data_IF_268814620855
#
_entry.id   IF_268814620855
#
_cell.length_a   1.000
_cell.length_b   1.000
_cell.length_c   1.000
_cell.angle_alpha   90.00
_cell.angle_beta   90.00
_cell.angle_gamma   90.00
#
_symmetry.space_group_name_H-M   'P 1'
#
loop_
_entity.id
_entity.type
_entity.pdbx_description
1 polymer ?
#
# COMPACT_ATOMS: atom_id res chain seq x y z
N UNK A 1 6.55 -41.47 -17.78
CA UNK A 1 7.20 -40.32 -17.15
C UNK A 1 6.49 -38.87 -16.81
N UNK A 2 6.30 -38.30 -18.27
CA UNK A 2 5.90 -37.11 -18.35
C UNK A 2 4.42 -36.62 -17.57
N UNK A 3 3.58 -37.66 -17.08
CA UNK A 3 2.42 -37.56 -16.29
C UNK A 3 2.55 -36.98 -14.76
N UNK A 4 3.49 -37.40 -14.27
CA UNK A 4 4.02 -37.54 -12.91
C UNK A 4 4.66 -36.57 -12.37
N UNK A 5 5.55 -36.04 -13.92
CA UNK A 5 5.99 -34.50 -13.43
C UNK A 5 4.63 -33.38 -13.64
N UNK A 6 4.29 -33.38 -14.78
CA UNK A 6 2.94 -32.51 -15.17
C UNK A 6 2.22 -32.44 -13.06
N UNK A 7 1.88 -33.27 -12.92
CA UNK A 7 1.12 -33.48 -11.33
C UNK A 7 1.75 -33.53 -10.32
N UNK A 8 3.01 -33.01 -10.37
CA UNK A 8 4.04 -32.70 -9.48
C UNK A 8 4.38 -31.07 -9.55
N UNK A 9 4.11 -30.75 -11.29
CA UNK A 9 3.53 -28.98 -11.25
C UNK A 9 2.88 -28.59 -10.83
N UNK A 10 1.61 -29.44 -11.33
CA UNK A 10 0.37 -28.63 -10.41
C UNK A 10 0.00 -29.29 -9.08
N UNK A 11 0.66 -29.83 -8.75
CA UNK A 11 1.19 -29.88 -6.81
C UNK A 11 1.77 -28.78 -6.17
N UNK A 12 3.33 -28.29 -7.03
CA UNK A 12 4.02 -27.12 -6.90
C UNK A 12 3.21 -25.88 -6.59
N UNK A 13 2.25 -25.69 -7.66
CA UNK A 13 2.02 -24.97 -8.21
C UNK A 13 0.41 -24.41 -7.62
N UNK A 14 -0.12 -25.31 -6.53
CA UNK A 14 -1.07 -25.61 -5.25
C UNK A 14 -0.34 -25.30 -4.10
N UNK A 15 0.55 -25.57 -4.19
CA UNK A 15 1.37 -24.97 -2.48
C UNK A 15 1.89 -23.60 -2.81
N UNK A 16 2.54 -23.59 -4.13
CA UNK A 16 2.85 -21.95 -4.18
C UNK A 16 1.50 -20.63 -4.44
N UNK A 17 0.61 -21.60 -4.82
CA UNK A 17 -0.51 -20.49 -4.86
C UNK A 17 -1.13 -20.51 -3.36
N UNK A 18 -1.13 -21.66 -2.73
CA UNK A 18 -1.66 -21.69 -1.13
C UNK A 18 -0.60 -20.47 -0.25
N UNK A 19 0.67 -20.84 -1.13
CA UNK A 19 1.82 -19.98 0.07
C UNK A 19 1.63 -18.62 -0.62
N UNK A 20 1.52 -18.16 -2.14
CA UNK A 20 1.11 -16.97 -1.86
C UNK A 20 -0.67 -16.22 -1.42
N UNK A 21 -1.50 -16.77 -1.40
CA UNK A 21 -2.71 -16.93 -0.69
C UNK A 21 -2.36 -16.25 0.77
N UNK A 22 -1.33 -17.08 1.41
CA UNK A 22 -1.58 -16.86 2.78
C UNK A 22 0.01 -16.01 3.30
N UNK A 23 0.31 -15.08 2.30
CA UNK A 23 1.36 -13.80 1.80
C UNK A 23 0.36 -12.81 2.05
N UNK A 24 1.21 -11.26 3.21
CA UNK A 24 0.00 -10.65 3.53
C UNK A 24 -0.06 -9.48 2.33
N UNK A 25 1.09 -9.54 1.32
CA UNK A 25 0.78 -8.99 0.36
C UNK A 25 -0.64 -9.34 -0.38
N UNK A 26 -0.94 -10.90 -0.86
CA UNK A 26 -1.75 -10.92 -1.35
C UNK A 26 -3.17 -10.60 -0.87
N UNK A 27 -3.28 -10.99 0.42
CA UNK A 27 -4.65 -10.48 1.25
C UNK A 27 -4.49 -8.33 1.10
N UNK A 28 -3.54 -7.35 0.80
CA UNK A 28 -3.69 -6.55 0.37
C UNK A 28 -3.92 -5.88 -0.54
N UNK A 29 -3.56 -7.10 -1.78
CA UNK A 29 -3.81 -6.62 -3.50
C UNK A 29 -5.14 -7.36 -3.31
N UNK A 30 -5.65 -7.88 -2.79
CA UNK A 30 -7.31 -8.53 -2.27
C UNK A 30 -7.89 -7.18 -2.03
N UNK A 31 -7.72 -6.47 -1.18
CA UNK A 31 -8.28 -5.73 -0.52
C UNK A 31 -8.39 -4.43 -1.14
N UNK A 32 -6.73 -4.42 -2.35
CA UNK A 32 -7.23 -3.15 -3.16
C UNK A 32 -8.47 -3.43 -4.21
N UNK A 33 -8.32 -4.78 -5.15
CA UNK A 33 -9.97 -5.20 -5.82
C UNK A 33 -10.69 -5.05 -5.22
N UNK A 34 -11.34 -5.13 -3.95
CA UNK A 34 -12.37 -5.65 -3.56
C UNK A 34 -12.62 -4.37 -3.28
N UNK A 35 -12.27 -3.17 -3.06
CA UNK A 35 -12.11 -1.67 -2.50
C UNK A 35 -12.69 -0.80 -4.13
N UNK A 36 -12.18 -1.70 -4.90
CA UNK A 36 -12.38 -0.84 -6.69
C UNK A 36 -13.48 -0.13 -6.80
N UNK A 37 -14.63 -1.07 -7.14
CA UNK A 37 -15.83 -1.07 -7.30
C UNK A 37 -17.12 -0.12 -6.73
N UNK A 38 -16.67 0.28 -5.41
CA UNK A 38 -17.16 1.21 -4.24
C UNK A 38 -16.54 2.44 -4.08
N UNK A 39 -15.05 2.08 -3.76
CA UNK A 39 -14.07 3.53 -3.14
C UNK A 39 -12.94 3.66 -3.79
N UNK A 40 -13.18 3.69 -5.44
CA UNK A 40 -11.76 4.16 -6.25
C UNK A 40 -10.85 4.94 -5.57
N UNK A 41 -11.05 5.87 -5.27
CA UNK A 41 -9.63 6.25 -4.45
C UNK A 41 -9.50 6.22 -3.04
N UNK A 42 -9.77 4.86 -2.31
CA UNK A 42 -9.30 4.65 -1.29
C UNK A 42 -8.09 3.04 -2.17
N UNK A 43 -9.14 2.03 -3.10
CA UNK A 43 -8.68 1.46 -3.69
C UNK A 43 -7.28 1.70 -4.56
N UNK A 44 -7.31 3.09 -5.06
CA UNK A 44 -5.97 3.54 -5.54
C UNK A 44 -5.06 3.86 -4.49
N UNK A 45 -5.24 4.12 -3.22
CA UNK A 45 -4.16 4.26 -2.52
C UNK A 45 -3.75 2.83 -1.61
N UNK A 46 -4.70 2.33 -1.64
CA UNK A 46 -3.75 0.60 -0.81
C UNK A 46 -3.04 0.68 -1.93
N UNK A 47 -3.66 -0.06 -3.95
CA UNK A 47 -2.84 -0.03 -4.72
C UNK A 47 -1.40 0.49 -4.60
N UNK A 48 -1.66 1.99 -4.35
CA UNK A 48 -0.16 2.60 -4.26
C UNK A 48 0.85 2.57 -3.31
N UNK A 49 -0.07 2.02 -1.55
CA UNK A 49 0.84 1.17 -0.37
C UNK A 49 1.45 -0.35 -0.79
N UNK A 50 1.10 -1.33 -2.06
CA UNK A 50 1.11 -2.36 -2.40
C UNK A 50 2.35 -2.20 -3.41
N UNK A 51 2.23 -0.95 -4.05
CA UNK A 51 3.26 -0.74 -5.60
C UNK A 51 4.75 -0.33 -4.70
N UNK A 52 4.09 0.70 -3.32
CA UNK A 52 5.29 1.05 -2.54
C UNK A 52 6.09 -0.30 -1.85
N UNK A 53 5.25 -1.30 -1.43
CA UNK A 53 6.10 -2.12 -1.28
C UNK A 53 6.73 -3.34 -2.01
N UNK A 54 6.88 -3.33 -3.12
CA UNK A 54 6.71 -3.99 -4.57
C UNK A 54 8.33 -3.31 -4.58
N UNK A 55 8.64 -1.64 -4.80
CA UNK A 55 9.14 -0.85 -4.55
C UNK A 55 10.47 -1.17 -3.79
N UNK A 56 10.23 -0.87 -2.57
CA UNK A 56 10.65 -1.07 -1.28
C UNK A 56 11.53 -2.65 -1.87
N UNK A 57 10.62 -3.93 -1.71
CA UNK A 57 11.45 -4.82 -1.33
C UNK A 57 12.52 -5.09 -3.06
N UNK A 58 12.29 -4.79 -3.93
CA UNK A 58 12.63 -4.37 -5.14
C UNK A 58 14.23 -3.97 -4.75
N UNK A 59 14.68 -2.29 -4.62
CA UNK A 59 15.45 -1.33 -3.84
C UNK A 59 16.52 -2.42 -2.77
N UNK A 60 15.70 -3.49 -2.02
CA UNK A 60 16.48 -3.93 -0.72
C UNK A 60 16.94 -5.35 -1.60
N UNK A 61 16.15 -6.03 -2.53
CA UNK A 61 16.64 -7.39 -3.25
C UNK A 61 18.39 -6.59 -3.82
N UNK A 62 17.91 -5.54 -4.52
CA UNK A 62 19.16 -4.76 -5.22
C UNK A 62 19.98 -4.88 -4.79
N UNK A 63 19.85 -4.16 -3.52
CA UNK A 63 21.08 -3.99 -2.41
C UNK A 63 22.00 -5.00 -2.17
N UNK A 64 21.19 -6.21 -1.88
CA UNK A 64 21.73 -7.29 -1.11
C UNK A 64 22.09 -8.25 -2.20
N UNK A 65 21.91 -8.26 -3.49
CA UNK A 65 22.70 -8.66 -4.57
C UNK A 65 24.09 -7.97 -4.46
N UNK A 66 23.54 -6.88 -5.08
CA UNK A 66 25.06 -5.73 -5.26
C UNK A 66 26.48 -6.21 -4.19
N UNK A 67 25.54 -5.77 -3.05
CA UNK A 67 26.74 -6.52 -1.79
C UNK A 67 26.89 -8.20 -1.47
N UNK A 68 26.03 -9.37 -1.95
CA UNK A 68 26.49 -10.59 -2.02
C UNK A 68 27.23 -10.83 -3.03
N UNK A 69 27.05 -9.64 -4.40
CA UNK A 69 28.01 -10.53 -5.77
C UNK A 69 29.52 -10.90 -6.22
N UNK A 70 30.53 -10.05 -5.03
CA UNK A 70 31.70 -10.10 -4.73
C UNK A 70 32.12 -11.50 -4.23
N UNK A 71 31.14 -11.63 -3.27
CA UNK A 71 31.56 -12.62 -2.51
C UNK A 71 30.81 -14.45 -3.08
N UNK A 72 30.31 -14.25 -4.23
CA UNK A 72 29.61 -15.20 -4.69
C UNK A 72 30.00 -15.25 -6.52
N UNK A 73 30.76 -15.91 -6.65
CA UNK A 73 31.78 -16.17 -7.75
C UNK A 73 30.85 -17.19 -8.93
N UNK A 74 29.68 -18.17 -8.79
CA UNK A 74 28.55 -18.56 -9.67
C UNK A 74 27.55 -17.51 -9.59
N UNK A 75 27.70 -16.52 -8.70
CA UNK A 75 26.24 -15.52 -8.98
C UNK A 75 24.87 -15.89 -8.20
N UNK A 76 24.73 -17.22 -8.14
CA UNK A 76 23.82 -18.27 -8.10
C UNK A 76 23.31 -17.46 -6.06
N UNK A 77 24.72 -17.96 -5.66
CA UNK A 77 24.03 -17.59 -3.68
C UNK A 77 24.09 -15.97 -3.68
N UNK A 78 24.37 -14.82 -4.62
CA UNK A 78 23.83 -13.60 -4.29
C UNK A 78 22.25 -13.32 -4.81
N UNK A 79 21.88 -14.15 -5.80
CA UNK A 79 20.50 -14.31 -6.33
C UNK A 79 19.87 -15.08 -5.32
N UNK A 80 20.25 -15.76 -5.07
CA UNK A 80 19.42 -16.59 -3.86
C UNK A 80 19.23 -16.23 -2.74
N UNK A 81 20.14 -15.21 -2.32
CA UNK A 81 19.88 -13.85 -0.74
C UNK A 81 19.13 -13.25 -0.93
N UNK A 82 19.54 -12.09 -2.37
CA UNK A 82 18.51 -11.46 -2.98
C UNK A 82 16.85 -11.40 -2.83
N UNK A 83 16.36 -12.76 -3.36
CA UNK A 83 15.96 -13.11 -3.45
C UNK A 83 14.62 -13.02 -2.24
N UNK A 84 15.57 -14.25 -1.19
CA UNK A 84 15.19 -14.22 0.61
C UNK A 84 14.49 -12.73 0.97
N UNK A 85 15.51 -11.66 1.01
CA UNK A 85 15.67 -10.29 1.40
C UNK A 85 14.69 -9.87 0.73
N UNK A 86 14.04 -9.62 -0.19
CA UNK A 86 13.08 -9.30 -1.11
C UNK A 86 11.83 -9.95 -0.67
N UNK A 87 11.59 -10.95 -0.13
CA UNK A 87 10.16 -11.46 -0.05
C UNK A 87 10.37 -11.33 1.33
N UNK A 88 11.35 -10.67 2.37
CA UNK A 88 11.38 -10.70 3.63
C UNK A 88 10.54 -9.60 4.09
N UNK A 89 11.34 -8.48 3.30
CA UNK A 89 10.99 -6.99 3.12
C UNK A 89 9.47 -6.84 2.82
N UNK A 90 9.28 -7.47 1.66
CA UNK A 90 7.55 -7.58 0.97
C UNK A 90 6.65 -7.88 1.96
N UNK A 91 7.06 -8.95 2.84
CA UNK A 91 5.88 -9.45 3.71
C UNK A 91 6.21 -8.22 5.12
N UNK A 92 6.89 -8.10 5.46
CA UNK A 92 7.24 -7.23 6.58
C UNK A 92 6.53 -5.55 6.03
N UNK A 93 7.20 -4.88 4.80
CA UNK A 93 6.35 -4.16 4.13
C UNK A 93 5.03 -4.01 4.24
N UNK A 94 4.02 -5.59 3.81
CA UNK A 94 2.79 -5.82 3.69
C UNK A 94 2.54 -5.57 5.35
N UNK A 95 2.80 -6.62 6.04
CA UNK A 95 2.64 -6.32 7.62
C UNK A 95 1.71 -4.56 8.02
N UNK A 96 3.70 -4.22 7.78
CA UNK A 96 3.41 -2.82 8.39
C UNK A 96 2.11 -1.89 7.69
N UNK A 97 2.16 -1.83 6.59
CA UNK A 97 1.25 -1.56 5.78
C UNK A 97 -0.35 -1.59 6.22
N UNK A 98 -0.41 -3.20 6.35
CA UNK A 98 -1.82 -3.55 6.99
C UNK A 98 -2.01 -2.75 8.59
N UNK A 99 -0.94 -3.16 9.47
CA UNK A 99 -1.06 -2.64 10.72
C UNK A 99 -1.23 -0.90 10.79
N UNK A 100 -0.45 0.06 10.04
CA UNK A 100 -0.74 1.72 9.85
C UNK A 100 -2.27 1.67 9.55
N UNK A 101 -2.76 0.36 8.37
CA UNK A 101 -3.89 1.10 8.15
C UNK A 101 -5.02 0.70 9.21
N UNK A 102 -4.88 0.43 9.95
CA UNK A 102 -5.54 -0.30 11.18
C UNK A 102 -5.65 0.54 12.55
N UNK A 103 -4.34 1.10 12.62
CA UNK A 103 -4.13 2.14 13.49
C UNK A 103 -4.34 3.70 12.81
N UNK A 104 -4.56 3.51 11.82
CA UNK A 104 -5.34 5.11 11.08
C UNK A 104 -6.58 5.38 11.12
N UNK A 105 -7.73 3.55 10.78
CA UNK A 105 -8.79 3.68 10.95
C UNK A 105 -9.00 3.73 12.83
N UNK A 106 -8.70 3.56 13.75
CA UNK A 106 -8.35 3.48 14.95
C UNK A 106 -8.58 5.08 15.50
N UNK A 107 -7.73 5.70 15.21
CA UNK A 107 -7.54 6.93 15.71
C UNK A 107 -8.64 7.97 14.58
N UNK A 108 -8.57 7.59 13.12
CA UNK A 108 -10.48 8.22 12.41
C UNK A 108 -11.36 7.75 13.30
N UNK A 109 -11.51 7.12 13.91
CA UNK A 109 -12.97 6.35 15.05
C UNK A 109 -12.99 7.35 15.94
N UNK A 110 -11.83 7.44 16.78
CA UNK A 110 -11.54 8.24 17.72
C UNK A 110 -11.69 9.55 17.42
N UNK A 111 -11.05 10.36 16.69
CA UNK A 111 -10.89 11.58 16.32
C UNK A 111 -12.02 12.09 15.97
N UNK A 112 -12.95 11.85 14.99
CA UNK A 112 -14.41 11.22 14.58
C UNK A 112 -14.12 12.47 13.18
N UNK A 113 -15.83 12.57 12.75
CA UNK A 113 -15.50 13.16 11.28
C UNK A 113 -14.82 14.64 10.74
N UNK A 114 -15.18 15.67 12.17
CA UNK A 114 -14.66 16.60 12.13
C UNK A 114 -13.55 17.29 12.31
N UNK A 115 -12.51 16.45 13.47
CA UNK A 115 -11.41 16.53 13.33
C UNK A 115 -10.93 16.05 12.39
N UNK A 116 -10.86 15.03 12.03
CA UNK A 116 -10.08 14.16 10.27
C UNK A 116 -10.24 14.96 9.66
N UNK A 117 -10.87 15.36 8.63
CA UNK A 117 -11.91 16.61 8.20
C UNK A 117 -10.16 17.98 8.32
N UNK A 118 -9.78 18.49 9.71
CA UNK A 118 -9.48 18.92 9.83
C UNK A 118 -7.56 18.99 9.62
N UNK A 119 -7.53 17.50 10.08
CA UNK A 119 -5.68 16.98 10.27
C UNK A 119 -6.04 17.01 8.41
N UNK A 120 -7.05 16.76 7.85
CA UNK A 120 -6.65 16.18 6.30
C UNK A 120 -5.98 17.16 5.39
N UNK A 121 -6.81 18.84 5.88
CA UNK A 121 -6.72 19.91 5.46
C UNK A 121 -5.49 20.85 5.62
N UNK A 122 -5.04 20.31 7.09
CA UNK A 122 -3.84 20.51 7.82
C UNK A 122 -2.54 20.00 6.98
N UNK A 123 -2.68 18.72 6.45
CA UNK A 123 -1.65 18.08 5.75
C UNK A 123 -1.55 18.31 4.45
N UNK A 124 -2.74 18.65 3.62
CA UNK A 124 -2.62 19.37 2.62
C UNK A 124 -1.98 20.33 2.30
N UNK A 125 -2.95 21.32 3.04
CA UNK A 125 -2.15 22.97 3.26
C UNK A 125 -0.19 22.95 3.32
N UNK A 126 0.10 21.91 4.11
CA UNK A 126 1.41 21.97 4.47
C UNK A 126 2.08 21.21 3.31
N UNK A 127 1.83 19.95 2.57
CA UNK A 127 2.04 19.57 1.40
C UNK A 127 1.76 20.57 0.24
N UNK A 128 1.25 21.30 -0.03
CA UNK A 128 0.94 22.37 -0.84
C UNK A 128 2.39 23.20 -0.61
N UNK A 129 2.32 23.98 0.83
CA UNK A 129 3.62 25.02 0.56
C UNK A 129 4.50 24.52 0.57
N UNK A 130 4.70 22.86 0.91
CA UNK A 130 6.39 22.61 0.56
C UNK A 130 6.48 22.05 -0.93
N UNK A 131 5.83 21.80 -1.84
CA UNK A 131 5.41 21.97 -3.12
C UNK A 131 5.77 23.36 -4.01
N UNK A 132 5.31 24.70 -3.37
CA UNK A 132 5.50 26.23 -3.82
C UNK A 132 6.91 26.54 -3.31
N UNK A 133 7.27 25.96 -1.94
CA UNK A 133 8.93 25.68 -1.86
C UNK A 133 9.81 25.53 -2.38
N UNK A 134 9.21 23.80 -3.00
CA UNK A 134 10.16 23.25 -4.02
C UNK A 134 10.37 23.94 -5.52
N UNK A 135 9.41 24.33 -5.52
CA UNK A 135 9.38 25.16 -6.79
C UNK A 135 10.13 26.44 -7.32
N UNK A 136 10.52 26.90 -5.91
CA UNK A 136 11.51 28.43 -5.67
C UNK A 136 12.97 27.55 -6.30
N UNK A 137 12.97 26.36 -5.53
CA UNK A 137 14.18 26.03 -5.70
C UNK A 137 14.64 25.60 -6.86
N UNK A 138 15.55 25.52 -8.05
CA UNK A 138 15.98 24.91 -8.86
C UNK A 138 15.96 23.52 -9.22
N UNK A 139 16.05 22.60 -8.04
CA UNK A 139 16.11 21.07 -7.65
C UNK A 139 14.78 20.45 -7.82
N UNK A 140 13.82 21.37 -8.41
CA UNK A 140 12.08 20.55 -8.61
C UNK A 140 12.47 19.79 -9.84
N UNK A 141 13.53 19.53 -10.49
CA UNK A 141 13.12 18.10 -11.75
C UNK A 141 14.47 16.65 -11.01
N UNK A 142 14.95 16.75 -9.88
CA UNK A 142 15.72 15.52 -9.24
C UNK A 142 14.09 14.77 -8.50
N UNK A 143 14.31 13.70 -8.69
CA UNK A 143 13.47 12.14 -8.05
C UNK A 143 12.33 12.96 -6.63
N UNK A 144 13.21 13.65 -5.95
CA UNK A 144 12.78 14.17 -4.83
C UNK A 144 11.34 15.02 -4.70
N UNK A 145 11.39 15.99 -5.81
CA UNK A 145 10.61 17.17 -6.14
C UNK A 145 9.47 16.50 -6.80
N UNK A 146 9.55 15.45 -7.93
CA UNK A 146 8.33 14.61 -8.29
C UNK A 146 7.99 13.79 -7.39
N UNK A 147 8.14 13.23 -6.19
CA UNK A 147 8.15 12.41 -5.26
C UNK A 147 6.91 13.54 -4.15
N UNK A 148 7.29 14.57 -4.17
CA UNK A 148 6.34 15.62 -3.15
C UNK A 148 5.08 16.42 -4.08
N UNK A 149 5.57 16.53 -4.96
CA UNK A 149 4.48 17.10 -6.21
C UNK A 149 3.27 15.89 -6.50
N UNK A 150 3.52 14.49 -6.63
CA UNK A 150 2.56 13.46 -6.57
C UNK A 150 1.82 13.47 -4.93
N UNK A 151 2.66 13.40 -3.93
CA UNK A 151 1.94 13.25 -2.36
C UNK A 151 1.16 15.04 -2.42
N UNK A 152 1.85 15.45 -2.57
CA UNK A 152 0.72 16.83 -3.04
C UNK A 152 -0.72 16.41 -3.66
N UNK A 153 -0.54 15.96 -4.89
CA UNK A 153 -1.58 15.83 -5.48
C UNK A 153 -2.89 15.27 -4.82
N UNK A 154 -2.14 13.62 -4.23
CA UNK A 154 -2.68 12.59 -3.81
C UNK A 154 -3.71 13.14 -2.46
N UNK A 155 -3.06 14.31 -2.12
CA UNK A 155 -3.51 14.93 -0.54
C UNK A 155 -4.82 15.44 -1.01
N UNK A 156 -4.31 16.21 -2.27
CA UNK A 156 -5.62 17.39 -2.57
C UNK A 156 -6.87 16.53 -3.03
N UNK A 157 -6.43 15.77 -3.55
CA UNK A 157 -7.68 14.85 -4.08
C UNK A 157 -8.75 13.88 -2.71
N UNK A 158 -7.51 13.67 -1.76
CA UNK A 158 -8.04 12.96 -1.15
C UNK A 158 -9.21 13.97 0.29
N UNK A 159 -8.57 14.93 -0.17
CA UNK A 159 -9.47 16.44 0.66
C UNK A 159 -10.44 16.48 -0.25
N UNK A 160 -10.86 16.54 -1.43
CA UNK A 160 -12.20 16.97 -2.48
C UNK A 160 -12.92 16.13 -1.90
N UNK A 161 -12.13 14.86 -2.27
CA UNK A 161 -13.46 13.42 -2.12
C UNK A 161 -13.98 13.40 -0.88
N UNK A 162 -13.16 13.53 0.73
CA UNK A 162 -13.39 13.51 1.95
C UNK A 162 -14.52 14.74 1.90
N UNK A 163 -14.61 15.76 1.52
CA UNK A 163 -15.49 16.83 1.77
C UNK A 163 -16.75 16.30 0.83
N UNK A 164 -16.06 15.79 -0.32
CA UNK A 164 -18.04 15.45 -1.29
C UNK A 164 -18.29 14.42 -0.71
N UNK A 165 -18.19 13.37 0.15
CA UNK A 165 -18.26 12.06 0.29
C UNK A 165 -18.87 12.61 1.69
N UNK A 166 -18.32 13.30 2.48
CA UNK A 166 -18.89 12.56 3.96
C UNK A 166 -19.25 14.46 4.71
N UNK A 167 -19.17 15.48 3.88
CA UNK A 167 -19.33 17.05 4.55
C UNK A 167 -20.84 16.98 4.22
N UNK A 168 -21.07 16.73 3.34
CA UNK A 168 -22.59 17.41 2.28
C UNK A 168 -23.72 16.66 2.25
N UNK A 169 -24.24 16.41 3.13
CA UNK A 169 -25.87 15.53 3.13
C UNK A 169 -27.08 15.59 2.32
N UNK A 170 -26.51 16.79 1.40
CA UNK A 170 -27.85 17.08 0.45
C UNK A 170 -26.82 16.47 -0.94
N UNK A 171 -25.86 16.01 -0.77
CA UNK A 171 -25.10 14.98 -2.39
C UNK A 171 -25.67 13.70 -2.54
N UNK A 172 -26.06 13.39 -3.85
CA UNK A 172 -26.58 12.41 -4.03
C UNK A 172 -24.60 11.53 -3.78
N UNK A 173 -25.07 10.39 -3.05
CA UNK A 173 -23.72 9.44 -2.72
C UNK A 173 -23.44 10.47 -1.43
N UNK A 174 -23.83 10.84 -0.38
CA UNK A 174 -23.40 10.90 0.72
C UNK A 174 -22.97 9.85 1.76
N UNK A 175 -21.93 9.59 2.50
CA UNK A 175 -21.87 8.48 3.30
C UNK A 175 -21.36 8.72 4.59
N UNK A 176 -22.13 7.86 5.60
CA UNK A 176 -21.88 8.31 7.18
C UNK A 176 -20.36 7.96 7.12
N UNK A 177 -19.42 8.42 7.63
CA UNK A 177 -18.09 8.19 8.01
C UNK A 177 -17.71 7.51 9.21
N UNK A 178 -19.13 7.42 10.26
CA UNK A 178 -18.37 6.24 11.47
C UNK A 178 -18.50 4.90 10.76
N UNK A 179 -20.17 4.72 9.93
CA UNK A 179 -20.04 3.35 9.47
C UNK A 179 -19.04 2.90 8.20
N UNK A 180 -18.79 3.92 7.55
CA UNK A 180 -17.39 3.40 6.69
C UNK A 180 -16.44 2.66 7.56
N UNK A 181 -15.95 3.73 8.75
CA UNK A 181 -15.03 3.45 9.47
C UNK A 181 -14.99 2.07 10.16
N UNK A 182 -16.13 1.74 10.68
CA UNK A 182 -16.81 0.44 11.27
C UNK A 182 -16.57 -0.45 10.63
N UNK A 183 -17.18 -0.27 9.29
CA UNK A 183 -17.29 -1.49 8.29
C UNK A 183 -15.71 -2.08 7.54
N UNK A 184 -14.17 -0.67 7.65
CA UNK A 184 -13.94 -0.94 7.19
C UNK A 184 -12.65 -1.64 8.23
N UNK A 185 -12.68 -1.60 9.41
CA UNK A 185 -12.11 -1.89 10.43
C UNK A 185 -12.53 -3.59 10.74
N UNK A 186 -13.87 -3.80 10.54
CA UNK A 186 -14.63 -4.96 10.43
C UNK A 186 -14.28 -6.14 9.18
N UNK A 187 -13.86 -5.07 8.20
CA UNK A 187 -13.31 -5.95 7.27
C UNK A 187 -11.77 -6.30 7.32
N UNK A 188 -10.98 -5.69 7.84
CA UNK A 188 -9.85 -5.92 8.04
C UNK A 188 -9.75 -6.70 9.17
N UNK A 189 -10.25 -6.38 10.19
CA UNK A 189 -10.25 -7.93 11.34
C UNK A 189 -10.98 -8.83 10.82
N UNK A 190 -11.61 -9.41 10.00
CA UNK A 190 -11.88 -10.93 9.83
C UNK A 190 -11.19 -11.32 8.46
N UNK A 191 -10.41 -10.41 7.74
CA UNK A 191 -9.25 -10.88 6.63
C UNK A 191 -8.32 -11.46 7.71
N UNK A 192 -8.00 -10.92 8.99
CA UNK A 192 -7.19 -11.44 9.79
C UNK A 192 -7.01 -12.85 10.61
N UNK A 193 -8.64 -13.42 10.58
CA UNK A 193 -8.81 -14.39 10.90
C UNK A 193 -8.75 -15.62 10.16
N UNK A 194 -8.27 -15.15 8.63
CA UNK A 194 -8.73 -16.38 7.87
C UNK A 194 -9.81 -16.01 7.00
N UNK A 195 -9.96 -16.71 6.23
CA UNK A 195 -11.38 -16.65 5.29
C UNK A 195 -12.00 -18.03 5.77
#
# INVERSE_FOLDING_TARGET
MIRRLLFRLGAIGRSVRGFVLDLQIAHLAIMALRLWPRLTLLAVMVGLLCGLCFVLAGLCARSVHLALSPASPSGIGAAIGASLAGVLVLELAAYAATAAIAALLQVAREVGRHRSAVLLAFSTILAVATAIALLRDDAALRADGLAVFAITALLLALTIWFERCYRNPARPGFRDFHVDVVEARRFINRGAHGL
#
